data_IF_860242238872
#
_entry.id   IF_860242238872
#
_cell.length_a   1.000
_cell.length_b   1.000
_cell.length_c   1.000
_cell.angle_alpha   90.00
_cell.angle_beta   90.00
_cell.angle_gamma   90.00
#
_symmetry.space_group_name_H-M   'P 1'
#
loop_
_entity.id
_entity.type
_entity.pdbx_description
1 polymer ?
#
# COMPACT_ATOMS: atom_id res chain seq x y z
N UNK A 1 20.99 -10.67 -18.85
CA UNK A 1 20.40 -9.54 -18.01
C UNK A 1 20.45 -9.14 -16.48
N UNK A 2 22.07 -8.39 -16.71
CA UNK A 2 22.68 -7.85 -15.67
C UNK A 2 21.64 -7.30 -14.92
N UNK A 3 21.43 -7.46 -13.14
CA UNK A 3 21.30 -7.15 -12.23
C UNK A 3 21.64 -5.48 -11.98
N UNK A 4 23.12 -5.19 -12.37
CA UNK A 4 24.06 -3.94 -12.70
C UNK A 4 22.59 -3.24 -13.11
N UNK A 5 21.95 -3.11 -14.57
CA UNK A 5 21.22 -2.25 -15.09
C UNK A 5 20.02 -1.85 -14.35
N UNK A 6 19.79 -2.93 -13.06
CA UNK A 6 18.60 -2.19 -12.38
C UNK A 6 18.67 -1.86 -10.65
N UNK A 7 20.48 -1.48 -10.75
CA UNK A 7 20.45 -0.54 -9.66
C UNK A 7 19.94 0.50 -9.50
N UNK A 8 18.64 0.64 -8.78
CA UNK A 8 17.98 2.22 -8.84
C UNK A 8 18.82 2.95 -8.27
N UNK A 9 19.37 4.21 -9.41
CA UNK A 9 19.78 5.50 -8.44
C UNK A 9 19.04 6.02 -7.41
N UNK A 10 18.72 5.12 -6.29
CA UNK A 10 17.77 5.37 -5.13
C UNK A 10 18.33 6.40 -4.47
N UNK A 11 18.32 7.87 -4.83
CA UNK A 11 19.18 8.80 -4.14
C UNK A 11 18.59 9.49 -2.98
N UNK A 12 19.25 8.90 -1.34
CA UNK A 12 18.99 9.63 -0.61
C UNK A 12 18.36 10.76 -0.62
N UNK A 13 18.90 11.50 -1.37
CA UNK A 13 17.86 12.82 -1.64
C UNK A 13 16.43 13.00 -1.92
N UNK A 14 15.95 11.91 -2.76
CA UNK A 14 14.59 11.70 -3.35
C UNK A 14 13.83 11.44 -2.71
N UNK A 15 14.35 10.24 -1.53
CA UNK A 15 13.65 9.40 -0.57
C UNK A 15 13.40 10.12 0.42
N UNK A 16 14.42 11.19 1.07
CA UNK A 16 14.34 12.44 1.49
C UNK A 16 13.33 13.32 1.36
N UNK A 17 13.62 13.84 0.04
CA UNK A 17 12.33 15.14 -0.34
C UNK A 17 11.08 14.30 -0.41
N UNK A 18 10.59 13.12 -0.74
CA UNK A 18 9.52 12.41 -0.43
C UNK A 18 8.82 12.51 0.71
N UNK A 19 9.60 12.04 1.09
CA UNK A 19 9.12 12.17 3.10
C UNK A 19 8.94 13.37 3.97
N UNK A 20 9.36 14.34 3.27
CA UNK A 20 9.32 15.63 3.70
C UNK A 20 7.93 16.24 3.18
N UNK A 21 7.47 16.34 1.62
CA UNK A 21 6.30 15.91 0.87
C UNK A 21 5.26 15.71 1.65
N UNK A 22 5.11 14.28 1.96
CA UNK A 22 4.33 13.86 2.62
C UNK A 22 3.95 14.51 4.12
N UNK A 23 5.05 14.42 5.03
CA UNK A 23 4.66 15.01 6.26
C UNK A 23 4.26 16.21 6.36
N UNK A 24 4.63 17.36 5.38
CA UNK A 24 4.45 18.94 5.08
C UNK A 24 2.88 18.49 4.77
N UNK A 25 2.57 17.70 3.52
CA UNK A 25 1.21 17.42 3.58
C UNK A 25 0.28 16.97 4.31
N UNK A 26 0.79 16.12 5.29
CA UNK A 26 0.15 15.44 6.50
C UNK A 26 -0.51 16.63 7.38
N UNK A 27 0.47 17.30 8.39
CA UNK A 27 0.55 18.33 8.90
C UNK A 27 -0.23 19.64 8.24
N UNK A 28 -0.01 20.16 7.11
CA UNK A 28 -1.05 21.08 6.41
C UNK A 28 -2.48 20.58 6.23
N UNK A 29 -3.08 19.32 5.56
CA UNK A 29 -4.03 18.62 5.61
C UNK A 29 -4.60 18.81 7.34
N UNK A 30 -3.83 18.19 8.31
CA UNK A 30 -4.41 17.89 9.18
C UNK A 30 -4.55 19.20 9.84
N UNK A 31 -3.86 20.23 10.04
CA UNK A 31 -3.85 21.68 10.65
C UNK A 31 -5.35 22.40 9.95
N UNK A 32 -5.95 22.11 8.71
CA UNK A 32 -6.27 22.99 7.53
C UNK A 32 -7.88 22.07 8.13
N UNK A 33 -7.78 20.92 7.93
CA UNK A 33 -8.58 20.29 7.61
C UNK A 33 -9.82 19.15 8.83
N UNK A 34 -8.68 18.81 9.72
CA UNK A 34 -8.74 17.75 11.14
C UNK A 34 -9.76 18.06 11.21
N UNK A 35 -10.84 17.85 12.09
CA UNK A 35 -11.74 18.66 13.21
C UNK A 35 -11.11 18.09 14.30
N UNK A 36 -10.83 19.06 15.10
CA UNK A 36 -10.45 18.58 16.55
C UNK A 36 -11.70 18.53 17.39
N UNK A 37 -11.69 17.93 18.23
CA UNK A 37 -12.97 17.52 18.99
C UNK A 37 -13.69 18.37 19.55
N UNK A 38 -14.71 19.19 19.77
CA UNK A 38 -15.36 20.27 20.16
C UNK A 38 -16.24 19.70 21.86
N UNK A 39 -16.51 18.59 21.65
CA UNK A 39 -16.60 17.88 23.04
C UNK A 39 -16.47 17.16 23.65
N UNK A 40 -16.59 16.96 25.23
CA UNK A 40 -15.89 16.06 25.90
C UNK A 40 -16.37 14.80 25.37
N UNK A 41 -17.79 14.74 25.26
CA UNK A 41 -18.71 13.53 24.77
C UNK A 41 -17.89 12.89 23.27
N UNK A 42 -17.82 14.04 22.35
CA UNK A 42 -16.92 13.21 20.85
C UNK A 42 -15.55 13.23 21.71
N UNK A 43 -14.94 13.36 22.30
CA UNK A 43 -13.83 13.09 22.78
C UNK A 43 -14.00 11.35 23.42
N UNK A 44 -15.32 11.72 24.10
CA UNK A 44 -15.39 10.11 24.42
C UNK A 44 -15.86 9.16 24.18
N UNK A 45 -16.76 9.35 22.58
CA UNK A 45 -17.06 8.44 21.12
C UNK A 45 -16.14 8.34 21.25
N UNK A 46 -15.13 9.09 20.13
CA UNK A 46 -13.73 8.49 20.19
C UNK A 46 -12.86 7.90 20.41
N UNK A 47 -12.92 8.13 21.95
CA UNK A 47 -12.02 7.23 22.99
C UNK A 47 -12.68 5.74 22.65
N UNK A 48 -14.12 5.18 22.66
CA UNK A 48 -14.77 4.14 22.80
C UNK A 48 -14.34 3.44 20.93
N UNK A 49 -14.51 4.19 20.09
CA UNK A 49 -14.51 4.03 18.56
C UNK A 49 -12.83 3.87 18.67
N UNK A 50 -12.09 3.90 18.96
CA UNK A 50 -10.28 4.29 19.25
C UNK A 50 -10.34 3.00 20.21
N UNK A 51 -11.03 2.91 20.97
CA UNK A 51 -11.07 1.33 22.11
C UNK A 51 -11.31 0.06 21.22
N UNK A 52 -11.93 -0.04 19.81
CA UNK A 52 -12.03 -0.93 19.37
C UNK A 52 -11.56 -0.85 17.90
N UNK A 53 -10.67 0.55 17.23
CA UNK A 53 -9.93 0.54 16.30
C UNK A 53 -8.51 0.28 16.92
N UNK A 54 -8.24 0.89 18.04
CA UNK A 54 -6.98 0.63 18.33
C UNK A 54 -6.59 -0.45 18.37
N UNK A 55 -7.12 -1.54 18.94
CA UNK A 55 -6.41 -2.60 18.99
C UNK A 55 -6.52 -3.23 17.73
N UNK A 56 -7.55 -3.44 16.85
CA UNK A 56 -7.45 -3.82 14.94
C UNK A 56 -5.83 -3.21 14.56
N UNK A 57 -6.00 -2.09 14.36
CA UNK A 57 -4.83 -0.81 14.27
C UNK A 57 -3.86 -1.32 14.89
N UNK A 58 -3.72 -1.34 16.37
CA UNK A 58 -2.52 -2.03 16.77
C UNK A 58 -2.01 -3.29 16.75
N UNK A 59 -3.13 -4.24 15.95
CA UNK A 59 -2.46 -5.27 15.59
C UNK A 59 -1.78 -5.44 14.47
N UNK A 60 -2.49 -5.02 13.63
CA UNK A 60 -2.36 -4.01 11.65
C UNK A 60 -0.91 -3.25 11.39
N UNK A 61 -0.66 -2.47 13.04
CA UNK A 61 0.90 -1.92 13.47
C UNK A 61 1.70 -2.67 13.74
N UNK A 62 0.86 -3.17 14.83
CA UNK A 62 2.46 -3.95 15.67
C UNK A 62 2.32 -5.64 14.56
N UNK A 63 2.33 -5.73 13.85
CA UNK A 63 2.86 -7.02 13.23
C UNK A 63 4.01 -6.57 12.49
N UNK A 64 3.93 -5.48 12.09
CA UNK A 64 5.60 -5.23 11.50
C UNK A 64 6.36 -4.75 12.82
N UNK A 65 6.31 -4.67 14.10
CA UNK A 65 6.57 -4.34 15.04
C UNK A 65 6.61 -5.93 15.96
N UNK A 66 6.11 -6.94 15.40
CA UNK A 66 6.53 -8.13 15.77
C UNK A 66 7.44 -8.59 15.25
N UNK A 67 7.40 -8.68 14.09
CA UNK A 67 7.90 -9.36 12.81
C UNK A 67 9.68 -7.67 12.95
N UNK A 68 9.61 -7.11 13.65
CA UNK A 68 10.64 -6.41 13.82
C UNK A 68 11.01 -6.54 15.25
N UNK A 69 10.62 -7.64 16.06
CA UNK A 69 10.92 -7.31 17.55
C UNK A 69 11.20 -8.58 17.71
N UNK A 70 10.57 -9.18 16.96
CA UNK A 70 11.55 -11.43 16.74
C UNK A 70 13.08 -11.11 16.15
N UNK A 71 13.64 -11.07 15.55
CA UNK A 71 14.99 -11.10 15.42
C UNK A 71 16.06 -10.04 16.32
N UNK A 72 15.46 -9.05 16.83
CA UNK A 72 15.92 -7.85 17.45
C UNK A 72 16.55 -8.76 19.32
N UNK A 73 16.07 -9.66 19.89
CA UNK A 73 15.71 -10.63 20.64
C UNK A 73 16.70 -11.99 19.85
N UNK A 74 16.28 -11.99 18.83
CA UNK A 74 16.63 -13.26 18.15
C UNK A 74 18.18 -12.37 16.96
N UNK A 75 18.69 -11.85 17.60
CA UNK A 75 19.64 -11.35 16.57
C UNK A 75 20.60 -12.01 15.59
N UNK A 76 21.22 -12.96 15.89
CA UNK A 76 21.74 -13.81 14.84
C UNK A 76 20.62 -14.88 14.39
N UNK A 77 19.29 -14.93 14.66
CA UNK A 77 18.47 -15.43 14.36
C UNK A 77 17.55 -14.41 13.29
N UNK A 78 17.32 -15.51 12.11
CA UNK A 78 17.29 -14.64 10.60
C UNK A 78 16.46 -13.85 10.04
N UNK A 79 15.78 -12.86 11.64
CA UNK A 79 14.74 -12.23 10.85
C UNK A 79 14.69 -11.24 10.77
N UNK A 80 15.76 -10.02 11.10
CA UNK A 80 15.27 -8.62 11.39
C UNK A 80 16.71 -7.93 11.08
N UNK A 81 16.28 -6.30 10.44
CA UNK A 81 15.89 -5.52 9.34
C UNK A 81 16.98 -4.96 8.89
N UNK A 82 17.25 -3.59 10.06
CA UNK A 82 18.53 -2.85 9.23
C UNK A 82 19.80 -3.41 9.60
N UNK A 83 19.79 -4.68 10.13
CA UNK A 83 21.49 -4.89 9.32
C UNK A 83 21.75 -6.09 9.36
N UNK A 84 21.12 -7.07 8.45
CA UNK A 84 20.81 -8.25 7.82
C UNK A 84 21.15 -7.78 6.08
N UNK A 85 20.34 -7.06 5.78
CA UNK A 85 20.39 -6.38 4.78
C UNK A 85 21.85 -5.38 4.41
N UNK A 86 22.65 -5.94 3.80
CA UNK A 86 23.84 -4.78 3.07
C UNK A 86 23.03 -3.81 2.71
N UNK A 87 23.47 -2.66 3.10
CA UNK A 87 23.14 -1.54 2.28
C UNK A 87 22.58 -1.22 0.81
N UNK A 88 21.95 -1.11 0.41
CA UNK A 88 21.78 -1.50 -1.32
C UNK A 88 21.91 -2.64 -1.80
N UNK A 89 21.65 -4.14 -0.93
CA UNK A 89 20.81 -4.80 -1.41
C UNK A 89 19.54 -4.85 -2.12
N UNK A 90 19.16 -5.55 -2.79
CA UNK A 90 17.65 -5.86 -2.94
C UNK A 90 16.39 -5.95 -1.84
N UNK A 91 17.20 -6.69 -1.36
CA UNK A 91 15.97 -7.23 0.08
C UNK A 91 15.60 -5.53 1.15
N UNK A 92 16.77 -5.12 1.17
CA UNK A 92 16.67 -3.90 1.96
C UNK A 92 15.64 -2.81 1.12
N UNK A 93 15.62 -2.50 0.08
CA UNK A 93 15.02 -1.83 -0.97
C UNK A 93 13.49 -2.38 -0.57
N UNK A 94 13.09 -4.00 -0.97
CA UNK A 94 11.82 -4.27 -1.12
C UNK A 94 11.49 -4.13 0.82
N UNK A 95 11.78 -4.50 1.56
CA UNK A 95 11.60 -3.29 2.76
C UNK A 95 11.07 -2.05 3.05
N UNK A 96 11.93 -0.87 2.42
CA UNK A 96 11.49 0.19 2.45
C UNK A 96 10.65 0.34 0.98
N UNK A 97 9.79 -0.26 0.22
CA UNK A 97 9.01 -0.54 -0.48
C UNK A 97 7.68 -1.27 0.22
N UNK A 98 7.53 -2.06 0.88
CA UNK A 98 6.40 -2.38 1.73
C UNK A 98 6.25 -1.40 3.11
N UNK A 99 7.18 -1.26 3.50
CA UNK A 99 7.10 0.04 4.94
C UNK A 99 6.41 1.60 4.21
N UNK A 100 6.84 1.42 3.23
CA UNK A 100 6.35 3.06 2.74
C UNK A 100 4.72 2.54 2.51
N UNK A 101 4.60 1.80 1.82
CA UNK A 101 3.44 1.57 1.24
C UNK A 101 2.38 1.24 1.93
N UNK A 102 2.89 0.49 3.19
CA UNK A 102 1.75 0.10 4.30
C UNK A 102 1.10 1.73 4.70
N UNK A 103 2.35 2.63 5.27
CA UNK A 103 2.06 3.92 5.78
C UNK A 103 1.02 4.48 4.18
N UNK A 104 1.54 4.79 3.37
CA UNK A 104 0.53 5.45 2.48
C UNK A 104 -0.79 4.32 2.50
N UNK A 105 -0.60 3.61 2.67
CA UNK A 105 -2.15 2.91 2.22
C UNK A 105 -3.13 3.13 3.24
N UNK A 106 -2.75 3.06 4.54
CA UNK A 106 -3.50 3.73 5.86
C UNK A 106 -3.73 4.86 5.78
N UNK A 107 -3.20 5.96 5.26
CA UNK A 107 -2.83 7.29 4.76
C UNK A 107 -4.20 7.53 3.71
N UNK A 108 -3.65 7.67 2.83
CA UNK A 108 -4.21 7.90 1.44
C UNK A 108 -5.79 7.07 1.42
N UNK A 109 -6.42 5.87 1.84
CA UNK A 109 -7.27 5.34 1.40
C UNK A 109 -8.52 5.64 2.33
N UNK A 110 -8.43 5.90 3.39
CA UNK A 110 -9.34 6.83 4.61
C UNK A 110 -9.72 7.91 4.15
N UNK A 111 -8.47 8.90 3.28
CA UNK A 111 -8.55 9.89 2.65
C UNK A 111 -9.43 10.11 1.68
N UNK A 112 -9.29 8.99 0.49
CA UNK A 112 -10.20 8.93 -1.04
C UNK A 112 -11.71 8.67 -0.21
N UNK A 113 -11.76 7.45 0.53
CA UNK A 113 -13.25 6.94 1.20
C UNK A 113 -13.98 7.99 2.06
N UNK A 114 -13.20 8.89 2.64
CA UNK A 114 -14.32 9.65 3.87
C UNK A 114 -13.72 10.77 3.85
N UNK A 115 -12.87 11.23 3.38
CA UNK A 115 -12.45 12.85 3.07
C UNK A 115 -12.92 13.66 1.75
N UNK A 116 -12.35 12.99 0.91
CA UNK A 116 -12.92 13.61 -0.44
C UNK A 116 -14.05 13.01 -1.38
N UNK A 117 -14.13 11.74 -1.41
CA UNK A 117 -15.22 11.63 -2.11
C UNK A 117 -16.82 11.81 -1.13
N UNK A 118 -17.75 11.77 -2.81
CA UNK A 118 -19.08 12.73 -1.96
C UNK A 118 -19.88 11.89 -1.95
N UNK A 119 -19.39 10.44 -1.85
CA UNK A 119 -20.10 9.70 -1.54
C UNK A 119 -21.03 9.85 -0.60
N UNK A 120 -22.42 9.33 -0.65
CA UNK A 120 -23.66 9.60 0.01
C UNK A 120 -23.84 8.09 1.11
N UNK A 121 -22.31 8.07 1.37
CA UNK A 121 -22.58 7.25 3.19
C UNK A 121 -23.28 7.72 3.68
N UNK A 122 -24.51 7.07 4.76
CA UNK A 122 -24.87 7.35 5.46
C UNK A 122 -24.29 8.39 6.82
N UNK A 123 -24.68 9.17 7.35
CA UNK A 123 -24.84 9.96 9.07
C UNK A 123 -23.64 9.65 9.94
N UNK A 124 -21.94 8.96 9.22
CA UNK A 124 -21.04 9.17 10.27
C UNK A 124 -20.54 10.17 10.25
N UNK A 125 -20.07 10.70 11.55
CA UNK A 125 -20.04 12.23 11.76
C UNK A 125 -18.60 12.06 11.24
N UNK A 126 -18.43 12.40 9.99
CA UNK A 126 -16.77 12.79 9.31
C UNK A 126 -16.30 13.23 10.25
N UNK A 127 -14.60 12.91 10.02
CA UNK A 127 -13.35 13.17 10.98
C UNK A 127 -12.93 14.57 10.43
N UNK A 128 -13.41 15.16 9.10
CA UNK A 128 -12.70 16.41 8.73
C UNK A 128 -14.08 17.39 8.72
N UNK A 129 -13.12 18.68 8.51
CA UNK A 129 -14.27 19.82 8.69
C UNK A 129 -15.40 19.80 7.46
N UNK A 130 -16.73 20.43 7.47
CA UNK A 130 -17.58 20.19 6.37
C UNK A 130 -16.81 21.87 4.83
N UNK A 131 -16.32 22.35 5.48
CA UNK A 131 -15.62 23.49 4.79
C UNK A 131 -15.00 22.73 3.34
N UNK A 132 -13.97 21.51 3.90
CA UNK A 132 -13.45 20.80 2.79
C UNK A 132 -14.52 20.12 1.58
N UNK A 133 -15.31 19.99 2.04
CA UNK A 133 -16.53 19.07 1.43
C UNK A 133 -17.14 20.61 0.38
N UNK A 134 -17.51 21.38 0.88
CA UNK A 134 -18.75 22.57 0.81
C UNK A 134 -17.89 23.47 -1.01
N UNK A 135 -16.30 23.62 -0.74
CA UNK A 135 -15.73 24.29 -1.47
C UNK A 135 -15.22 23.28 -2.45
N UNK A 136 -15.30 23.53 -3.94
CA UNK A 136 -14.30 22.39 -4.63
C UNK A 136 -13.00 22.61 -5.05
N UNK A 137 -12.65 23.79 -4.94
CA UNK A 137 -11.09 24.45 -4.85
C UNK A 137 -10.52 23.62 -3.96
N UNK A 138 -11.02 23.37 -2.63
CA UNK A 138 -10.47 22.71 -1.66
C UNK A 138 -10.43 20.81 -1.82
N UNK A 139 -11.34 20.28 -2.61
CA UNK A 139 -11.27 18.91 -3.06
C UNK A 139 -10.36 18.74 -4.05
N UNK A 140 -10.18 19.69 -4.97
CA UNK A 140 -8.73 19.53 -6.20
C UNK A 140 -7.70 19.95 -5.94
N UNK A 141 -7.31 20.91 -4.76
CA UNK A 141 -6.08 20.81 -4.25
C UNK A 141 -5.52 19.68 -3.52
N UNK A 142 -6.63 19.07 -2.66
CA UNK A 142 -6.21 18.16 -1.63
C UNK A 142 -6.24 16.76 -2.80
N UNK A 143 -6.76 16.94 -3.55
CA UNK A 143 -6.64 15.21 -4.72
C UNK A 143 -5.10 15.34 -5.42
N UNK A 144 -5.12 16.76 -5.66
CA UNK A 144 -4.04 17.14 -6.36
C UNK A 144 -2.84 17.01 -6.12
N UNK A 145 -2.79 17.42 -4.55
CA UNK A 145 -1.68 17.58 -3.69
C UNK A 145 -0.96 15.51 -3.70
N UNK A 146 -2.67 15.02 -3.01
CA UNK A 146 -2.15 13.64 -3.36
C UNK A 146 -1.67 12.75 -4.90
N UNK A 147 -2.60 13.39 -5.76
CA UNK A 147 -1.78 12.98 -6.93
C UNK A 147 -0.48 12.77 -7.13
N UNK A 148 0.43 14.23 -6.38
CA UNK A 148 1.50 14.63 -6.85
C UNK A 148 2.57 13.30 -6.06
N UNK A 149 2.04 13.33 -4.92
CA UNK A 149 2.74 12.53 -3.97
C UNK A 149 2.86 11.25 -4.33
N UNK A 150 1.80 10.43 -4.71
CA UNK A 150 1.58 9.06 -5.35
C UNK A 150 2.12 9.18 -6.66
N UNK A 151 2.89 10.55 -7.62
CA UNK A 151 3.10 10.24 -8.40
C UNK A 151 4.97 9.88 -8.28
N UNK A 152 5.30 10.81 -7.06
CA UNK A 152 6.64 10.70 -6.72
C UNK A 152 6.92 9.75 -6.02
N UNK A 153 5.96 9.11 -5.42
CA UNK A 153 5.82 7.60 -4.88
C UNK A 153 6.23 6.49 -5.64
N UNK A 154 5.24 6.53 -7.02
CA UNK A 154 5.25 5.61 -7.80
C UNK A 154 6.45 5.80 -8.75
N UNK A 155 7.15 7.33 -8.95
CA UNK A 155 8.61 6.85 -9.64
C UNK A 155 9.42 6.71 -8.47
N UNK A 156 9.72 6.65 -7.46
CA UNK A 156 10.66 6.11 -6.70
C UNK A 156 10.26 4.82 -6.26
N UNK A 157 9.25 3.57 -6.42
CA UNK A 157 9.15 2.36 -6.00
C UNK A 157 8.29 1.83 -7.16
N UNK A 158 8.09 2.42 -8.31
CA UNK A 158 7.12 2.05 -9.44
C UNK A 158 7.76 0.62 -10.22
N UNK A 159 9.54 1.05 -10.33
CA UNK A 159 10.73 0.70 -11.05
C UNK A 159 10.60 -0.88 -10.54
N UNK A 160 10.59 -0.97 -9.02
CA UNK A 160 10.93 -2.01 -8.08
C UNK A 160 9.77 -2.99 -8.33
N UNK A 161 8.54 -2.85 -8.44
CA UNK A 161 7.28 -3.58 -8.13
C UNK A 161 7.56 -4.70 -9.03
N UNK A 162 7.86 -4.49 -10.46
CA UNK A 162 8.21 -5.77 -11.65
C UNK A 162 8.97 -6.74 -10.91
N UNK A 163 10.15 -6.61 -10.39
CA UNK A 163 11.50 -7.08 -10.63
C UNK A 163 11.11 -7.88 -9.27
N UNK A 164 10.39 -6.75 -7.82
CA UNK A 164 10.38 -7.72 -6.86
C UNK A 164 9.30 -8.69 -7.09
N UNK A 165 7.97 -8.66 -7.95
CA UNK A 165 6.92 -9.66 -8.22
C UNK A 165 7.51 -10.79 -8.70
N UNK A 166 8.67 -10.81 -9.43
CA UNK A 166 9.18 -11.70 -10.82
C UNK A 166 10.08 -12.45 -9.82
N UNK A 167 10.76 -12.13 -8.96
CA UNK A 167 11.75 -12.38 -7.83
C UNK A 167 10.52 -13.59 -6.59
N UNK A 168 10.16 -12.63 -6.18
CA UNK A 168 8.92 -13.28 -5.12
C UNK A 168 8.13 -14.53 -5.87
N UNK A 169 7.99 -14.51 -6.89
CA UNK A 169 7.31 -15.60 -7.66
C UNK A 169 8.42 -16.55 -7.95
N UNK A 170 8.90 -16.47 -8.14
CA UNK A 170 10.35 -17.61 -8.19
C UNK A 170 10.62 -18.25 -6.93
N UNK A 171 11.18 -17.09 -6.05
CA UNK A 171 10.84 -18.28 -4.78
C UNK A 171 10.05 -18.63 -4.38
N UNK A 172 9.16 -18.32 -4.54
CA UNK A 172 7.65 -19.09 -3.70
C UNK A 172 7.60 -20.32 -4.72
N UNK A 173 7.89 -20.37 -5.77
CA UNK A 173 7.84 -21.84 -6.48
C UNK A 173 8.51 -22.82 -6.44
N UNK A 174 10.05 -22.38 -6.50
CA UNK A 174 10.97 -23.09 -6.08
C UNK A 174 11.07 -23.71 -4.76
N UNK A 175 10.33 -22.97 -3.64
CA UNK A 175 10.22 -23.34 -2.66
C UNK A 175 9.40 -24.84 -2.29
N UNK A 176 8.42 -24.34 -2.76
CA UNK A 176 7.19 -25.45 -3.04
C UNK A 176 7.63 -26.13 -3.49
N UNK A 177 8.58 -26.34 -4.87
CA UNK A 177 9.10 -27.37 -5.43
C UNK A 177 10.05 -27.98 -4.18
N UNK A 178 10.94 -27.63 -3.59
CA UNK A 178 11.85 -27.73 -2.21
C UNK A 178 10.70 -29.15 -1.16
N UNK A 179 9.68 -28.13 -0.95
CA UNK A 179 9.30 -28.86 0.33
C UNK A 179 8.43 -30.12 -0.14
N UNK A 180 7.96 -30.16 -1.53
CA UNK A 180 7.01 -31.45 -1.64
C UNK A 180 8.17 -32.42 -2.26
N UNK A 181 9.22 -31.90 -2.88
CA UNK A 181 10.42 -33.01 -3.18
C UNK A 181 11.19 -33.64 -2.04
N UNK A 182 11.04 -33.38 -1.07
CA UNK A 182 11.67 -34.30 0.06
C UNK A 182 12.82 -33.75 0.47
N UNK A 183 13.98 -33.09 -0.15
CA UNK A 183 14.71 -32.16 0.12
C UNK A 183 15.14 -31.50 1.17
N UNK A 184 14.13 -31.28 1.98
CA UNK A 184 14.00 -29.95 3.20
C UNK A 184 14.00 -30.91 4.62
N UNK A 185 14.45 -32.17 4.82
CA UNK A 185 13.95 -32.69 5.99
C UNK A 185 15.25 -32.79 6.57
N UNK A 186 16.11 -32.48 6.09
CA UNK A 186 17.29 -33.05 7.23
C UNK A 186 18.11 -31.58 8.08
N UNK A 187 17.58 -30.29 7.63
CA UNK A 187 17.90 -29.14 8.55
C UNK A 187 16.79 -28.04 9.25
N UNK A 188 16.44 -28.36 10.38
CA UNK A 188 14.94 -27.86 11.17
C UNK A 188 14.55 -26.58 10.88
N UNK A 189 16.07 -25.67 10.66
CA UNK A 189 16.13 -24.24 10.63
C UNK A 189 15.69 -23.72 8.72
N UNK A 190 15.98 -24.46 8.03
CA UNK A 190 15.99 -24.42 6.56
C UNK A 190 14.22 -24.97 6.42
N UNK A 191 13.90 -25.94 6.81
CA UNK A 191 12.55 -26.63 6.81
C UNK A 191 11.48 -25.47 7.53
N UNK A 192 11.58 -24.68 8.82
CA UNK A 192 10.80 -23.63 9.36
C UNK A 192 10.87 -22.69 7.88
N UNK A 193 12.31 -22.18 7.93
CA UNK A 193 12.05 -20.83 6.73
C UNK A 193 11.16 -21.29 5.58
N UNK A 194 10.99 -22.45 4.55
CA UNK A 194 10.46 -22.72 3.59
C UNK A 194 8.87 -22.69 4.22
N UNK A 195 8.64 -23.44 5.44
CA UNK A 195 6.91 -23.69 6.15
C UNK A 195 6.34 -21.95 6.29
N UNK A 196 7.17 -21.67 6.73
CA UNK A 196 6.56 -20.24 7.47
C UNK A 196 6.75 -19.01 7.20
N UNK A 197 8.31 -18.66 6.48
CA UNK A 197 8.68 -17.62 6.14
C UNK A 197 7.94 -17.25 3.98
N UNK A 198 7.97 -17.86 3.66
CA UNK A 198 7.40 -18.51 2.34
C UNK A 198 6.05 -17.88 1.75
N UNK A 199 5.31 -18.85 2.74
CA UNK A 199 3.76 -18.34 2.55
C UNK A 199 3.20 -16.84 3.32
N UNK A 200 4.45 -16.71 4.22
CA UNK A 200 4.01 -15.33 4.79
C UNK A 200 4.41 -14.19 3.65
N UNK A 201 5.64 -14.60 3.33
CA UNK A 201 6.11 -13.75 1.75
C UNK A 201 5.08 -13.60 0.93
N UNK A 202 4.37 -14.25 0.14
CA UNK A 202 3.82 -14.65 -1.09
C UNK A 202 2.17 -14.19 -0.54
N UNK A 203 1.95 -14.37 0.70
CA UNK A 203 0.51 -13.75 1.62
C UNK A 203 0.87 -11.99 1.53
N UNK A 204 1.68 -11.51 2.20
CA UNK A 204 2.32 -10.06 2.52
C UNK A 204 2.53 -9.31 0.88
N UNK A 205 3.18 -10.12 0.09
CA UNK A 205 2.67 -9.27 -1.39
C UNK A 205 1.93 -9.28 -2.06
N UNK A 206 1.00 -10.57 -1.45
CA UNK A 206 -0.69 -10.78 -2.57
C UNK A 206 -1.38 -9.36 -1.94
N UNK A 207 -1.22 -9.13 -0.69
CA UNK A 207 -2.17 -8.14 0.53
C UNK A 207 -1.30 -7.06 0.23
N UNK A 208 -0.14 -6.60 -0.63
CA UNK A 208 0.24 -5.09 -1.07
C UNK A 208 -0.44 -4.78 -2.23
N UNK A 209 -0.54 -5.91 -3.08
CA UNK A 209 -1.02 -5.85 -4.54
C UNK A 209 -2.58 -5.23 -4.43
N UNK A 210 -3.22 -6.20 -3.12
CA UNK A 210 -4.85 -5.99 -3.60
C UNK A 210 -4.87 -4.48 -3.05
N UNK A 211 -3.91 -4.04 -1.92
CA UNK A 211 -4.53 -3.13 -1.08
C UNK A 211 -4.13 -2.06 -2.54
N UNK A 212 -2.85 -1.45 -2.83
CA UNK A 212 -2.58 -1.12 -3.97
C UNK A 212 -4.09 -0.94 -5.21
N UNK A 213 -4.56 -2.11 -5.54
CA UNK A 213 -5.71 -2.13 -6.87
C UNK A 213 -6.62 -1.41 -5.82
N UNK A 214 -7.28 -1.45 -4.78
CA UNK A 214 -7.99 -1.12 -3.40
C UNK A 214 -7.87 0.82 -3.65
N UNK A 215 -6.91 1.19 -3.11
CA UNK A 215 -6.28 3.08 -3.42
C UNK A 215 -7.07 3.18 -4.82
N UNK A 216 -6.50 2.29 -6.47
CA UNK A 216 -7.07 2.58 -7.70
C UNK A 216 -8.11 2.72 -8.03
N UNK A 217 -9.22 1.87 -7.28
CA UNK A 217 -10.30 1.69 -6.62
C UNK A 217 -11.37 2.69 -6.50
N UNK A 218 -10.88 3.39 -5.20
CA UNK A 218 -10.94 4.13 -4.68
C UNK A 218 -11.07 5.21 -4.77
N UNK A 219 -9.64 5.68 -5.67
CA UNK A 219 -9.46 7.19 -6.21
C UNK A 219 -10.85 7.27 -7.47
N UNK A 220 -11.04 5.70 -8.51
CA UNK A 220 -11.63 6.28 -9.55
C UNK A 220 -13.58 6.10 -8.90
N UNK A 221 -13.49 5.72 -7.75
CA UNK A 221 -15.12 5.95 -7.00
C UNK A 221 -14.93 7.39 -6.67
N UNK A 222 -14.04 8.30 -5.97
CA UNK A 222 -14.03 9.10 -5.52
C UNK A 222 -14.36 10.29 -6.49
N UNK A 223 -13.12 10.34 -7.98
CA UNK A 223 -13.72 10.93 -9.32
C UNK A 223 -15.34 10.76 -9.34
N UNK A 224 -15.88 9.81 -9.65
CA UNK A 224 -17.13 9.12 -9.72
C UNK A 224 -18.28 10.21 -9.02
N UNK A 225 -17.81 10.19 -7.94
CA UNK A 225 -18.55 10.40 -6.72
C UNK A 225 -18.68 11.83 -6.96
N UNK A 226 -17.92 13.04 -7.58
CA UNK A 226 -18.03 13.93 -7.63
C UNK A 226 -19.41 14.50 -9.13
N UNK A 227 -19.55 13.61 -9.81
CA UNK A 227 -20.45 13.80 -10.64
C UNK A 227 -22.23 13.80 -9.76
N UNK A 228 -21.85 12.82 -9.31
CA UNK A 228 -23.16 12.45 -8.48
C UNK A 228 -23.48 13.90 -7.25
N UNK A 229 -22.22 13.57 -6.75
CA UNK A 229 -22.27 14.98 -5.52
C UNK A 229 -22.14 16.14 -5.90
N UNK A 230 -22.86 16.54 -7.47
CA UNK A 230 -23.05 17.71 -7.63
C UNK A 230 -24.06 18.93 -7.46
N UNK A 231 -25.01 17.96 -7.02
CA UNK A 231 -26.09 18.92 -6.27
C UNK A 231 -25.90 19.75 -5.15
N UNK A 232 -24.90 18.72 -4.23
CA UNK A 232 -24.33 19.46 -3.19
C UNK A 232 -23.30 21.56 -2.97
N UNK A 233 -23.29 20.86 -4.59
CA UNK A 233 -22.61 22.94 -5.06
C UNK A 233 -23.97 23.99 -4.97
N UNK A 234 -23.96 24.91 -4.77
CA UNK A 234 -25.23 26.05 -4.70
C UNK A 234 -25.20 26.31 -5.83
N UNK A 235 -23.97 26.71 -6.58
CA UNK A 235 -23.36 27.58 -7.18
C UNK A 235 -23.52 26.76 -8.75
N UNK A 236 -23.90 27.00 -10.21
CA UNK A 236 -23.61 26.66 -11.09
C UNK A 236 -22.32 26.64 -11.65
N UNK A 237 -21.52 27.36 -11.24
CA UNK A 237 -20.27 27.47 -11.71
C UNK A 237 -19.02 26.81 -11.12
N UNK A 238 -19.18 26.35 -10.04
CA UNK A 238 -18.85 25.33 -9.02
C UNK A 238 -18.94 23.87 -9.28
N UNK A 239 -20.08 23.42 -10.03
CA UNK A 239 -20.56 22.09 -10.72
C UNK A 239 -19.73 22.17 -12.05
N UNK A 240 -19.53 23.80 -12.80
CA UNK A 240 -19.08 23.21 -14.07
C UNK A 240 -17.15 23.21 -14.11
N UNK A 241 -16.87 23.59 -12.88
CA UNK A 241 -15.30 23.91 -12.44
C UNK A 241 -15.24 22.73 -12.46
N UNK A 242 -16.10 21.71 -11.34
CA UNK A 242 -15.37 20.17 -10.71
C UNK A 242 -16.08 19.22 -11.93
N UNK A 243 -17.13 19.63 -12.70
CA UNK A 243 -16.97 18.94 -14.08
C UNK A 243 -15.64 19.00 -15.26
N UNK A 244 -15.10 20.10 -15.12
CA UNK A 244 -13.93 19.98 -16.01
C UNK A 244 -12.26 19.76 -15.06
N UNK A 245 -12.19 19.83 -13.94
CA UNK A 245 -11.67 19.43 -12.97
C UNK A 245 -11.98 18.10 -13.13
N UNK A 246 -12.71 17.49 -12.72
CA UNK A 246 -12.99 15.86 -13.11
C UNK A 246 -12.63 15.04 -14.15
N UNK A 247 -12.77 15.91 -15.80
CA UNK A 247 -12.24 15.20 -16.92
C UNK A 247 -10.36 15.59 -17.19
N UNK A 248 -10.08 16.47 -16.18
CA UNK A 248 -8.45 16.50 -15.87
C UNK A 248 -8.10 15.17 -15.32
N UNK A 249 -8.84 15.03 -14.80
CA UNK A 249 -7.79 14.39 -13.47
C UNK A 249 -7.96 12.47 -13.76
N UNK A 250 -6.26 12.26 -13.75
CA UNK A 250 -6.40 10.90 -13.81
C UNK A 250 -6.11 10.22 -12.39
N UNK A 251 -6.83 8.84 -12.47
CA UNK A 251 -7.02 8.24 -11.38
C UNK A 251 -5.33 8.19 -10.73
N UNK A 252 -5.58 7.86 -9.19
CA UNK A 252 -4.34 7.74 -8.51
C UNK A 252 -4.18 6.39 -8.46
N UNK A 253 -2.74 5.91 -8.75
CA UNK A 253 -2.38 4.60 -8.65
C UNK A 253 -1.14 4.28 -8.66
N UNK A 254 -0.81 2.84 -8.00
CA UNK A 254 0.75 2.59 -8.08
C UNK A 254 1.20 2.08 -9.05
N UNK A 255 2.34 2.02 -9.39
CA UNK A 255 2.99 1.64 -10.77
C UNK A 255 3.91 2.58 -11.25
N UNK A 256 4.44 2.36 -12.42
CA UNK A 256 5.80 2.75 -13.02
C UNK A 256 4.89 2.93 -14.40
N UNK A 257 4.59 4.15 -15.16
CA UNK A 257 4.02 4.93 -16.13
C UNK A 257 4.69 4.04 -17.21
N UNK A 258 3.88 3.15 -18.05
CA UNK A 258 4.21 2.54 -19.39
C UNK A 258 4.97 0.95 -18.61
N UNK A 259 5.21 0.91 -18.05
CA UNK A 259 5.98 -0.82 -17.16
C UNK A 259 4.28 -1.43 -17.04
N UNK A 260 4.51 -0.98 -15.39
CA UNK A 260 3.17 -1.59 -14.75
C UNK A 260 2.01 -0.93 -14.05
N UNK A 261 0.73 -1.13 -14.45
CA UNK A 261 -0.20 -0.51 -13.22
C UNK A 261 -1.03 -1.46 -12.32
N UNK A 262 -0.44 -1.44 -10.87
CA UNK A 262 -1.08 -2.35 -10.36
C UNK A 262 -2.40 -1.81 -10.24
N UNK A 263 -3.26 -2.73 -10.62
CA UNK A 263 -4.57 -3.30 -9.84
C UNK A 263 -5.02 -4.39 -9.44
N UNK A 264 -6.29 -4.46 -8.91
CA UNK A 264 -6.93 -5.92 -8.42
C UNK A 264 -6.56 -6.70 -9.10
N UNK A 265 -6.85 -7.17 -10.20
CA UNK A 265 -6.15 -7.85 -11.40
C UNK A 265 -4.67 -8.24 -11.30
N UNK A 266 -4.09 -7.28 -11.26
CA UNK A 266 -2.64 -7.58 -11.00
C UNK A 266 -2.52 -8.59 -9.98
N UNK A 267 -3.17 -8.56 -8.60
CA UNK A 267 -2.65 -9.39 -7.52
C UNK A 267 -3.45 -10.84 -7.66
N UNK A 268 -4.81 -10.85 -8.60
CA UNK A 268 -5.17 -12.08 -8.69
C UNK A 268 -4.48 -13.10 -9.92
N UNK A 269 -3.34 -11.97 -10.97
CA UNK A 269 -2.84 -12.90 -11.92
C UNK A 269 -1.44 -13.16 -11.29
N UNK A 270 -0.95 -12.74 -10.04
CA UNK A 270 -0.06 -13.19 -9.13
C UNK A 270 0.10 -14.49 -8.51
N UNK A 271 -1.25 -14.21 -7.97
CA UNK A 271 -1.35 -15.86 -7.26
C UNK A 271 -2.14 -17.10 -8.07
N UNK A 272 -2.69 -16.98 -9.23
CA UNK A 272 -2.81 -17.37 -10.37
C UNK A 272 -1.04 -18.57 -10.95
N UNK A 273 -0.27 -16.90 -11.32
CA UNK A 273 1.07 -17.44 -11.43
C UNK A 273 1.57 -18.03 -10.67
N UNK A 274 1.57 -18.05 -9.15
CA UNK A 274 2.01 -18.68 -8.24
C UNK A 274 1.09 -20.59 -8.52
N UNK A 275 -0.09 -20.56 -8.15
CA UNK A 275 -0.69 -21.98 -8.36
C UNK A 275 -0.17 -22.56 -9.41
N UNK A 276 -0.74 -22.10 -10.91
CA UNK A 276 -0.19 -22.61 -11.78
C UNK A 276 1.29 -23.34 -12.02
N UNK A 277 2.24 -22.46 -11.63
CA UNK A 277 3.49 -22.65 -11.21
C UNK A 277 3.98 -23.60 -10.25
N UNK A 278 3.44 -23.81 -9.22
CA UNK A 278 3.25 -24.93 -8.13
C UNK A 278 3.02 -25.87 -8.76
N UNK A 279 1.73 -26.00 -9.71
CA UNK A 279 1.30 -27.35 -10.53
C UNK A 279 1.94 -27.72 -11.38
N UNK A 280 2.30 -27.40 -12.02
CA UNK A 280 3.57 -27.36 -12.99
C UNK A 280 4.88 -27.98 -12.70
N UNK A 281 5.06 -27.58 -11.84
CA UNK A 281 6.17 -28.43 -10.23
C UNK A 281 6.05 -29.77 -9.84
N UNK A 282 5.00 -29.94 -9.44
CA UNK A 282 3.94 -31.26 -9.03
C UNK A 282 4.00 -31.68 -10.12
N UNK A 283 3.60 -32.05 -11.13
CA UNK A 283 3.19 -32.59 -12.23
C UNK A 283 4.76 -33.23 -12.90
N UNK A 284 5.64 -32.61 -12.78
CA UNK A 284 7.03 -32.58 -13.44
C UNK A 284 7.67 -33.45 -12.21
N UNK A 285 7.45 -33.72 -11.10
CA UNK A 285 7.82 -34.91 -9.93
C UNK A 285 6.88 -36.34 -10.51
N UNK A 286 5.70 -35.90 -10.46
CA UNK A 286 4.95 -37.47 -10.66
C UNK A 286 5.45 -38.17 -11.92
N UNK A 287 6.44 -37.18 -13.15
CA UNK A 287 6.69 -38.01 -14.23
C UNK A 287 8.14 -38.85 -13.88
N UNK A 288 8.84 -38.41 -12.72
CA UNK A 288 9.87 -38.90 -12.67
C UNK A 288 9.91 -39.98 -11.74
N UNK A 289 9.03 -40.35 -10.75
CA UNK A 289 8.41 -42.17 -10.61
C UNK A 289 8.05 -42.69 -11.31
#
# INVERSE_FOLDING_TARGET
MSLALIAPTFQTRDLARFWNSVIKFGENFSEKWWRQPSSSADLTFNRSFLRITRPANLALNLLPFIIMSHAAIFPSHPIHFPNIYRSGSLLYYAKLVFQSYTYFILFVVPLLQSGISLSTWPKRRHPFKPELVQRPEHISNVYRSLQLIMKDMSFLFGRLIAPIQVISGKCIITSAYFLIGGGAWSDTATSMILWTGIPFAAVSWTIMLAFSGIIYRCANRCIASWKSGAGRWETGEDRLYMKKFRRSCKSIYIGYPGLITVTLKTALMFVQGIVHGTVRALLAFKKRR
#
